data_IF_021004657331
#
_entry.id   IF_021004657331
#
_cell.length_a   1.000
_cell.length_b   1.000
_cell.length_c   1.000
_cell.angle_alpha   90.00
_cell.angle_beta   90.00
_cell.angle_gamma   90.00
#
_symmetry.space_group_name_H-M   'P 1'
#
loop_
_entity.id
_entity.type
_entity.pdbx_description
1 polymer ?
#
# COMPACT_ATOMS: atom_id res chain seq x y z
N UNK A 1 4.95 -19.43 -17.82
CA UNK A 1 5.51 -19.12 -16.48
C UNK A 1 5.14 -17.85 -16.63
N UNK A 2 4.61 -17.21 -15.76
CA UNK A 2 4.66 -15.87 -15.11
C UNK A 2 5.10 -15.54 -14.11
N UNK A 3 6.18 -14.24 -14.49
CA UNK A 3 7.27 -13.90 -13.43
C UNK A 3 6.41 -13.58 -12.37
N UNK A 4 7.24 -13.30 -10.99
CA UNK A 4 6.69 -13.52 -10.22
C UNK A 4 6.42 -12.28 -9.45
N UNK A 5 6.67 -10.96 -10.41
CA UNK A 5 6.03 -9.55 -10.02
C UNK A 5 4.98 -8.94 -11.18
N UNK A 6 4.46 -10.25 -11.79
CA UNK A 6 3.51 -10.38 -12.94
C UNK A 6 2.44 -11.11 -12.51
N UNK A 7 2.59 -12.04 -10.95
CA UNK A 7 1.57 -12.44 -10.17
C UNK A 7 0.78 -11.30 -9.58
N UNK A 8 -0.29 -11.66 -9.39
CA UNK A 8 -1.24 -11.15 -8.57
C UNK A 8 -0.97 -10.64 -6.92
N UNK A 9 -0.73 -10.02 -6.55
CA UNK A 9 -0.55 -9.66 -4.68
C UNK A 9 -1.89 -10.32 -4.02
N UNK A 10 -1.60 -10.93 -3.40
CA UNK A 10 -2.63 -11.54 -3.05
C UNK A 10 -3.28 -10.79 -1.18
N UNK A 11 -3.21 -9.93 -1.46
CA UNK A 11 -2.98 -8.64 -0.50
C UNK A 11 -3.95 -7.62 -1.09
N UNK A 12 -4.87 -6.89 0.31
CA UNK A 12 -5.92 -6.22 -0.42
C UNK A 12 -5.81 -5.32 1.18
N UNK A 13 -6.14 -3.77 1.47
CA UNK A 13 -6.36 -3.09 2.04
C UNK A 13 -7.25 -3.43 3.23
N UNK A 14 -7.18 -3.18 4.44
CA UNK A 14 -8.11 -3.83 5.09
C UNK A 14 -9.22 -2.41 5.29
N UNK A 15 -10.92 -3.08 5.06
CA UNK A 15 -12.51 -1.95 5.04
C UNK A 15 -12.05 -1.29 6.24
N UNK A 16 -11.27 -1.38 7.50
CA UNK A 16 -11.95 -1.10 8.65
C UNK A 16 -11.28 -0.12 9.17
N UNK A 17 -10.08 0.35 8.35
CA UNK A 17 -9.26 1.01 8.42
C UNK A 17 -9.45 3.05 8.44
N UNK A 18 -8.98 4.03 9.39
CA UNK A 18 -9.65 4.98 9.84
C UNK A 18 -8.39 6.15 9.06
N UNK A 19 -8.77 6.88 7.93
CA UNK A 19 -8.00 7.31 7.26
C UNK A 19 -8.18 9.05 7.70
N UNK A 20 -7.00 9.89 8.00
CA UNK A 20 -7.09 11.33 8.16
C UNK A 20 -5.99 11.96 7.23
N UNK A 21 -5.88 12.61 6.67
CA UNK A 21 -5.24 13.42 6.07
C UNK A 21 -4.54 14.68 6.62
N UNK A 22 -3.52 15.07 6.96
CA UNK A 22 -2.81 16.04 8.10
C UNK A 22 -1.52 16.62 6.81
N UNK A 23 -1.51 18.02 7.09
CA UNK A 23 -0.19 18.52 6.69
C UNK A 23 0.68 19.11 7.95
N UNK A 24 1.69 18.45 7.60
CA UNK A 24 2.92 19.18 8.95
C UNK A 24 4.22 19.78 7.94
N UNK A 25 4.42 20.99 8.14
CA UNK A 25 5.68 21.80 7.61
C UNK A 25 5.69 21.46 6.25
N UNK A 26 4.18 21.67 5.40
CA UNK A 26 4.27 21.75 4.51
C UNK A 26 4.27 20.45 3.35
N UNK A 27 4.11 19.39 3.91
CA UNK A 27 4.42 17.92 3.69
C UNK A 27 2.82 17.31 3.54
N UNK A 28 2.23 16.80 3.10
CA UNK A 28 1.11 15.61 3.12
C UNK A 28 1.50 14.63 3.60
N UNK A 29 0.69 13.95 4.61
CA UNK A 29 0.75 12.79 5.42
C UNK A 29 -0.93 12.22 5.21
N UNK A 30 -1.07 11.17 5.09
CA UNK A 30 -2.45 9.86 5.70
C UNK A 30 -1.57 9.34 6.92
N UNK A 31 -2.71 9.86 8.03
CA UNK A 31 -2.61 9.17 9.34
C UNK A 31 -3.72 7.67 9.13
N UNK A 32 -3.67 6.66 9.43
CA UNK A 32 -3.97 5.61 9.26
C UNK A 32 -4.31 4.78 10.79
N UNK A 33 -5.97 5.10 11.25
CA UNK A 33 -5.64 4.54 12.37
C UNK A 33 -6.43 2.94 12.33
N UNK A 34 -5.67 1.60 13.17
CA UNK A 34 -6.03 0.68 12.83
C UNK A 34 -6.88 1.03 14.28
N UNK A 35 -8.30 0.15 13.94
CA UNK A 35 -9.61 0.72 15.26
C UNK A 35 -9.37 -0.73 16.03
N UNK A 36 -8.63 -2.06 15.73
CA UNK A 36 -8.05 -3.24 16.19
C UNK A 36 -6.92 -2.90 17.24
N UNK A 37 -6.13 -2.77 16.83
CA UNK A 37 -5.23 -2.55 17.11
C UNK A 37 -4.68 -1.33 18.75
N UNK A 38 -5.77 -0.42 18.01
CA UNK A 38 -5.71 1.05 18.55
C UNK A 38 -3.63 1.93 18.62
N UNK A 39 -3.57 1.45 17.20
CA UNK A 39 -2.38 2.10 16.91
C UNK A 39 -2.77 3.32 15.54
N UNK A 40 -1.57 4.18 15.62
CA UNK A 40 -1.77 5.01 14.34
C UNK A 40 -0.57 5.10 13.48
N UNK A 41 -0.58 5.26 12.65
CA UNK A 41 0.42 4.80 11.46
C UNK A 41 0.68 5.92 10.88
N UNK A 42 1.44 6.90 10.29
CA UNK A 42 1.63 7.88 9.37
C UNK A 42 2.21 7.37 8.18
N UNK A 43 1.97 7.83 7.02
CA UNK A 43 2.62 7.21 5.86
C UNK A 43 2.59 8.57 5.01
N UNK A 44 3.55 8.74 4.16
CA UNK A 44 3.73 9.66 2.85
C UNK A 44 2.79 9.52 1.90
N UNK A 45 1.87 10.27 0.69
CA UNK A 45 1.04 10.05 0.12
C UNK A 45 1.54 9.13 -0.87
N UNK A 46 2.16 9.10 -1.56
CA UNK A 46 2.89 8.05 -2.35
C UNK A 46 3.01 6.17 -1.69
N UNK A 47 3.44 6.68 -0.55
CA UNK A 47 2.82 4.86 0.35
C UNK A 47 1.87 4.81 0.57
N UNK A 48 0.73 5.63 1.08
CA UNK A 48 -0.77 5.08 1.33
C UNK A 48 -1.17 4.95 -0.31
N UNK A 49 -1.05 5.54 -1.69
CA UNK A 49 -1.43 5.38 -2.70
C UNK A 49 -1.18 3.71 -2.92
N UNK A 50 -0.19 3.03 -2.85
CA UNK A 50 0.28 2.03 -2.95
C UNK A 50 -0.59 1.13 -1.87
N UNK A 51 -0.98 1.58 -0.71
CA UNK A 51 -1.92 0.80 -0.07
C UNK A 51 -3.76 0.75 -0.85
N UNK A 52 -3.89 1.75 -0.86
CA UNK A 52 -5.44 1.79 -1.61
C UNK A 52 -5.07 1.34 -3.19
N UNK A 53 -3.90 0.60 -3.76
CA UNK A 53 -3.50 0.09 -4.91
C UNK A 53 -3.91 -1.60 -4.70
N UNK A 54 -3.36 -1.82 -3.56
CA UNK A 54 -3.61 -3.49 -2.95
C UNK A 54 -5.27 -3.94 -2.98
N UNK A 55 -5.68 -4.73 -4.02
CA UNK A 55 -6.42 -4.91 -4.19
C UNK A 55 -6.90 -6.75 -4.41
N UNK A 56 -5.80 -7.09 -4.34
CA UNK A 56 -6.15 -8.38 -4.63
C UNK A 56 -5.98 -8.92 -5.79
N UNK A 57 -5.72 -7.68 -6.93
CA UNK A 57 -5.63 -8.54 -8.53
C UNK A 57 -4.32 -8.02 -8.75
N UNK A 58 -4.15 -6.82 -8.42
CA UNK A 58 -3.36 -5.78 -9.49
C UNK A 58 -1.45 -6.55 -8.80
N UNK A 59 -1.03 -6.78 -9.96
CA UNK A 59 0.48 -7.42 -9.80
C UNK A 59 1.39 -6.40 -9.17
N UNK A 60 2.98 -6.40 -8.70
CA UNK A 60 3.90 -5.50 -8.49
C UNK A 60 3.93 -4.71 -9.65
N UNK A 61 3.83 -5.36 -11.29
CA UNK A 61 4.36 -4.18 -11.76
C UNK A 61 3.13 -3.59 -12.44
N UNK A 62 1.88 -4.02 -11.89
CA UNK A 62 0.86 -2.95 -12.01
C UNK A 62 0.54 -1.83 -10.77
N UNK A 63 1.40 -2.34 -10.08
CA UNK A 63 1.44 -1.18 -9.01
C UNK A 63 2.38 -0.27 -9.39
N UNK A 64 3.40 -0.56 -9.63
CA UNK A 64 4.66 0.21 -10.22
C UNK A 64 4.45 1.43 -11.00
N UNK A 65 3.40 0.79 -12.19
CA UNK A 65 2.93 1.34 -13.67
C UNK A 65 1.95 2.72 -12.87
N UNK A 66 0.90 2.25 -12.56
CA UNK A 66 -0.23 3.06 -11.98
C UNK A 66 0.42 3.84 -11.12
N UNK A 67 1.65 3.55 -9.92
CA UNK A 67 1.77 4.67 -9.05
C UNK A 67 2.54 5.54 -10.23
N UNK A 68 3.51 5.37 -11.23
CA UNK A 68 4.19 6.38 -11.68
C UNK A 68 3.47 7.01 -12.81
N UNK A 69 2.47 6.72 -13.02
CA UNK A 69 1.44 7.48 -13.59
C UNK A 69 0.73 8.63 -12.94
N UNK A 70 0.65 8.17 -11.51
CA UNK A 70 -0.09 9.44 -10.79
C UNK A 70 1.38 10.78 -10.39
N UNK A 71 2.54 9.78 -10.29
CA UNK A 71 3.63 10.32 -9.44
C UNK A 71 4.63 10.34 -10.70
N UNK A 72 4.86 11.21 -11.70
CA UNK A 72 5.35 11.13 -13.02
C UNK A 72 6.97 11.06 -12.50
N UNK A 73 6.92 11.87 -11.60
CA UNK A 73 8.72 12.54 -11.18
C UNK A 73 8.99 11.53 -9.60
N UNK A 74 8.15 10.49 -9.51
CA UNK A 74 8.73 9.33 -8.57
C UNK A 74 9.51 8.46 -8.94
N UNK A 75 10.96 8.48 -8.55
CA UNK A 75 11.82 7.36 -8.90
C UNK A 75 11.93 5.85 -7.92
N UNK A 76 10.63 4.96 -8.15
CA UNK A 76 10.82 4.14 -7.86
C UNK A 76 11.01 2.97 -8.17
N UNK A 77 11.64 1.71 -7.36
CA UNK A 77 11.83 0.43 -8.00
C UNK A 77 10.76 -0.40 -7.28
N UNK A 78 10.44 -1.62 -8.06
CA UNK A 78 9.81 -2.83 -8.06
C UNK A 78 10.55 -3.54 -6.57
N UNK A 79 11.50 -3.64 -6.31
CA UNK A 79 12.39 -4.00 -4.99
C UNK A 79 11.64 -2.64 -3.95
N UNK A 80 11.47 -1.49 -3.92
CA UNK A 80 11.41 -0.02 -3.45
C UNK A 80 9.68 -0.36 -3.11
N UNK A 81 8.90 -1.40 -4.31
CA UNK A 81 7.23 -1.24 -3.89
C UNK A 81 7.00 -2.53 -3.23
N UNK A 82 8.22 -3.63 -3.03
CA UNK A 82 7.95 -4.88 -2.83
C UNK A 82 8.35 -4.78 -1.12
N UNK A 83 9.38 -3.47 -0.76
CA UNK A 83 9.44 -3.61 0.56
C UNK A 83 8.62 -2.37 1.50
N UNK A 84 7.58 -1.68 0.58
CA UNK A 84 6.97 -1.02 0.75
C UNK A 84 5.69 -2.11 1.33
N UNK A 85 5.20 -3.10 0.61
CA UNK A 85 4.23 -3.74 0.79
C UNK A 85 4.82 -4.65 2.03
N UNK A 86 5.41 -5.00 1.98
CA UNK A 86 6.37 -5.77 3.17
C UNK A 86 6.27 -5.34 4.17
N UNK A 87 6.29 -3.85 4.22
CA UNK A 87 5.94 -3.16 5.84
C UNK A 87 4.62 -3.06 6.32
N UNK A 88 3.93 -2.26 5.36
CA UNK A 88 2.23 -2.69 5.19
C UNK A 88 2.05 -3.78 6.04
N UNK A 89 2.37 -4.97 5.35
CA UNK A 89 2.14 -6.31 6.34
C UNK A 89 2.39 -5.91 7.31
N UNK A 90 3.50 -5.82 7.90
CA UNK A 90 3.96 -6.16 9.08
C UNK A 90 3.22 -5.12 9.55
N UNK A 91 3.33 -3.93 9.69
CA UNK A 91 1.77 -3.03 9.94
C UNK A 91 0.61 -3.47 10.65
N UNK A 92 0.24 -4.61 9.67
CA UNK A 92 -1.20 -5.13 9.93
C UNK A 92 -1.71 -4.46 8.97
N UNK A 93 -2.00 -3.57 7.77
CA UNK A 93 -3.00 -2.54 7.56
C UNK A 93 -3.16 -3.38 6.22
N UNK A 94 -2.34 -4.46 6.08
CA UNK A 94 -3.49 -5.19 4.32
C UNK A 94 -3.66 -6.87 5.42
N UNK A 95 -4.56 -7.48 4.62
CA UNK A 95 -4.74 -8.78 4.73
C UNK A 95 -4.93 -9.25 3.19
N UNK A 96 -4.93 -10.97 3.72
CA UNK A 96 -4.92 -12.01 2.77
C UNK A 96 -5.84 -11.91 2.04
N UNK A 97 -6.20 -12.02 0.50
CA UNK A 97 -7.17 -12.24 -0.40
C UNK A 97 -7.69 -13.44 -0.03
N UNK A 98 -7.32 -14.54 0.35
CA UNK A 98 -7.30 -15.53 0.19
C UNK A 98 -8.69 -16.17 0.98
N UNK A 99 -9.43 -16.92 0.70
CA UNK A 99 -11.03 -17.09 0.92
C UNK A 99 -10.27 -18.55 1.68
N UNK A 100 -11.06 -18.45 3.05
CA UNK A 100 -11.47 -19.98 3.39
C UNK A 100 -9.75 -20.55 4.59
N UNK A 101 -9.34 -19.25 4.58
CA UNK A 101 -7.97 -19.85 5.20
C UNK A 101 -7.93 -19.85 6.89
#
# INVERSE_FOLDING_TARGET
MVASNQRPIPLRKRADLVVAKIDYLGVGYQVIKDPVALKYHRLQIEQYRILELLDGVRSLETVRDDLKSEFPTLQITLSDIQQLITDLHRKGLVVSNRVGQ
#
